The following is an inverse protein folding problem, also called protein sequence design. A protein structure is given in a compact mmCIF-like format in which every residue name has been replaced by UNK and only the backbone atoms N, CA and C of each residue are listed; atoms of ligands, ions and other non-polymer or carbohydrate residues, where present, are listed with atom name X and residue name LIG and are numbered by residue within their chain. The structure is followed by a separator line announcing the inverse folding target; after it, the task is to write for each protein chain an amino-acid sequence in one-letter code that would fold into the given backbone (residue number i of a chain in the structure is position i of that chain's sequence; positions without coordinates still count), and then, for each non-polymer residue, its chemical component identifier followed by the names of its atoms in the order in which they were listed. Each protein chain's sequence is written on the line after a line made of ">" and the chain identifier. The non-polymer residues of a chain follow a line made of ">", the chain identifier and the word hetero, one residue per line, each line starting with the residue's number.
data_IF_485595875214
#
_entry.id   IF_485595875214
#
_cell.length_a   1.000
_cell.length_b   1.000
_cell.length_c   1.000
_cell.angle_alpha   90.00
_cell.angle_beta   90.00
_cell.angle_gamma   90.00
#
_symmetry.space_group_name_H-M   'P 1'
#
loop_
_entity.id
_entity.type
_entity.pdbx_description
1 polymer ?
#
# COMPACT_ATOMS: atom_id res chain seq x y z
N UNK A 1 -30.76 -31.76 3.89
CA UNK A 1 -30.79 -30.74 2.62
C UNK A 1 -30.70 -29.23 3.29
N UNK A 2 -30.77 -28.60 4.08
CA UNK A 2 -30.32 -27.59 4.40
C UNK A 2 -28.54 -27.19 4.94
N UNK A 3 -28.51 -28.05 6.14
CA UNK A 3 -27.23 -28.52 6.86
C UNK A 3 -25.95 -28.63 5.38
N UNK A 4 -26.29 -29.35 4.33
CA UNK A 4 -25.61 -29.73 3.57
C UNK A 4 -24.66 -28.27 2.76
N UNK A 5 -26.07 -27.55 2.32
CA UNK A 5 -25.66 -26.23 1.76
C UNK A 5 -24.77 -25.53 2.64
N UNK A 6 -25.32 -25.57 3.36
CA UNK A 6 -24.33 -23.99 4.73
C UNK A 6 -22.76 -24.73 4.61
N UNK A 7 -23.02 -25.98 4.83
CA UNK A 7 -21.45 -26.25 4.75
C UNK A 7 -20.85 -26.64 3.91
N UNK A 8 -21.46 -26.61 2.43
CA UNK A 8 -20.71 -26.28 1.53
C UNK A 8 -20.41 -24.60 0.98
N UNK A 9 -21.39 -23.62 1.65
CA UNK A 9 -21.01 -22.55 1.70
C UNK A 9 -19.74 -22.05 2.24
N UNK A 10 -19.85 -22.35 3.65
CA UNK A 10 -18.33 -22.46 4.67
C UNK A 10 -17.35 -22.71 4.21
N UNK A 11 -17.09 -24.05 3.48
CA UNK A 11 -15.96 -24.61 2.77
C UNK A 11 -15.44 -23.65 1.76
N UNK A 12 -16.47 -23.38 0.82
CA UNK A 12 -16.05 -22.11 -0.57
C UNK A 12 -15.78 -20.69 0.43
N UNK A 13 -16.25 -20.24 1.03
CA UNK A 13 -15.88 -18.92 1.72
C UNK A 13 -14.39 -19.34 2.36
N UNK A 14 -14.35 -20.41 3.44
CA UNK A 14 -12.49 -20.75 3.76
C UNK A 14 -11.76 -20.82 2.70
N UNK A 15 -11.94 -21.56 1.46
CA UNK A 15 -11.13 -21.23 0.34
C UNK A 15 -10.62 -20.15 0.04
N UNK A 16 -11.39 -19.17 -0.11
CA UNK A 16 -11.15 -18.19 -1.09
C UNK A 16 -10.84 -16.99 0.21
N UNK A 17 -10.77 -17.05 1.60
CA UNK A 17 -10.08 -16.58 2.13
C UNK A 17 -8.76 -17.09 2.14
N UNK A 18 -8.27 -18.35 2.61
CA UNK A 18 -7.12 -18.79 2.38
C UNK A 18 -6.07 -17.99 1.41
N UNK A 19 -6.81 -18.37 -0.28
CA UNK A 19 -6.40 -18.20 -1.18
C UNK A 19 -5.78 -16.50 -1.32
N UNK A 20 -7.08 -15.84 -1.10
CA UNK A 20 -6.94 -14.41 -0.76
C UNK A 20 -5.54 -13.86 0.27
N UNK A 21 -5.48 -14.58 1.31
CA UNK A 21 -4.31 -14.47 2.14
C UNK A 21 -3.19 -14.73 1.89
N UNK A 22 -2.98 -16.01 0.82
CA UNK A 22 -1.63 -15.90 0.93
C UNK A 22 -1.28 -14.94 -0.51
N UNK A 23 -2.35 -15.22 -1.17
CA UNK A 23 -1.96 -13.99 -2.69
C UNK A 23 -1.34 -13.02 -2.05
N UNK A 24 -1.95 -12.21 -1.10
CA UNK A 24 -1.21 -11.09 -0.53
C UNK A 24 -0.36 -11.11 0.41
N UNK A 25 0.16 -11.97 0.80
CA UNK A 25 1.23 -12.40 1.99
C UNK A 25 2.56 -12.63 0.65
N UNK A 26 2.34 -13.33 -0.24
CA UNK A 26 3.30 -13.13 -1.45
C UNK A 26 3.30 -11.88 -2.34
N UNK A 27 2.41 -10.67 -2.21
CA UNK A 27 1.74 -9.49 -2.94
C UNK A 27 3.40 -8.74 -1.83
N UNK A 28 3.01 -8.56 -0.86
CA UNK A 28 3.69 -7.65 0.25
C UNK A 28 4.88 -8.31 0.23
N UNK A 29 5.67 -9.55 0.38
CA UNK A 29 6.73 -10.18 0.19
C UNK A 29 7.44 -9.96 -0.78
N UNK A 30 6.84 -10.10 -1.81
CA UNK A 30 7.30 -9.55 -3.41
C UNK A 30 7.67 -8.02 -3.57
N UNK A 31 6.90 -7.33 -2.94
CA UNK A 31 6.79 -5.80 -3.37
C UNK A 31 7.80 -4.80 -2.25
N UNK A 32 8.08 -6.00 -0.93
CA UNK A 32 9.17 -5.54 -0.05
C UNK A 32 10.58 -6.04 -0.70
N UNK A 33 10.83 -7.45 -1.01
CA UNK A 33 12.27 -7.23 -2.55
C UNK A 33 12.44 -6.50 -3.27
N UNK A 34 11.48 -6.17 -3.73
CA UNK A 34 11.63 -5.42 -5.13
C UNK A 34 12.03 -3.60 -4.86
N UNK A 35 11.31 -3.47 -3.29
CA UNK A 35 11.22 -1.90 -3.25
C UNK A 35 12.89 -2.15 -2.37
N UNK A 36 13.38 -3.05 -1.62
CA UNK A 36 14.66 -3.17 -0.75
C UNK A 36 15.70 -3.47 -1.92
N UNK A 37 15.67 -4.34 -2.70
CA UNK A 37 16.69 -5.17 -3.69
C UNK A 37 16.54 -4.14 -4.69
N UNK A 38 15.86 -4.45 -5.85
CA UNK A 38 16.04 -3.42 -6.89
C UNK A 38 15.82 -1.92 -7.17
N UNK A 39 15.06 -1.61 -6.29
CA UNK A 39 14.93 -0.15 -5.81
C UNK A 39 15.99 0.49 -5.23
N UNK A 40 16.81 -0.06 -4.11
CA UNK A 40 17.22 0.36 -3.19
C UNK A 40 18.79 0.44 -3.86
N UNK A 41 19.03 -0.19 -4.58
CA UNK A 41 20.39 -0.28 -5.03
C UNK A 41 20.45 0.67 -6.83
N UNK A 42 19.01 0.73 -7.17
CA UNK A 42 18.67 2.11 -8.10
C UNK A 42 18.19 3.47 -7.12
N UNK A 43 18.93 3.97 -6.18
CA UNK A 43 19.33 5.01 -4.97
C UNK A 43 20.36 5.67 -5.88
N UNK A 44 21.17 5.57 -7.38
CA UNK A 44 21.40 6.62 -8.09
C UNK A 44 20.28 7.47 -8.93
N UNK A 45 19.09 7.55 -8.59
CA UNK A 45 18.02 8.73 -8.95
C UNK A 45 17.63 9.42 -7.36
N UNK A 46 18.02 9.03 -6.54
CA UNK A 46 17.42 9.96 -5.37
C UNK A 46 16.64 9.66 -4.57
N UNK A 47 16.12 8.21 -4.68
CA UNK A 47 15.18 8.35 -3.64
C UNK A 47 14.20 6.86 -4.10
N UNK A 48 14.36 5.66 -2.91
CA UNK A 48 13.81 4.51 -3.16
C UNK A 48 11.81 4.84 -3.44
N UNK A 49 11.61 4.37 -4.37
CA UNK A 49 9.80 4.63 -4.42
C UNK A 49 9.05 3.69 -3.08
N UNK A 50 8.04 3.82 -2.62
CA UNK A 50 7.21 3.13 -1.70
C UNK A 50 6.08 2.25 -2.91
N UNK A 51 6.79 1.15 -3.18
CA UNK A 51 6.17 -0.06 -3.68
C UNK A 51 4.52 -0.44 -2.11
N UNK A 52 5.22 -0.13 -1.23
CA UNK A 52 3.87 -0.61 -0.57
C UNK A 52 2.77 -0.15 -0.51
N UNK A 53 2.83 0.99 -0.36
CA UNK A 53 1.54 2.03 -0.91
C UNK A 53 0.69 2.14 -2.06
N UNK A 54 1.89 1.70 -3.47
CA UNK A 54 0.89 1.59 -4.44
C UNK A 54 0.37 0.36 -4.26
N UNK A 55 0.58 -0.68 -3.43
CA UNK A 55 0.12 -2.13 -3.31
C UNK A 55 -1.15 -1.80 -2.73
N UNK A 56 -0.89 -1.05 -1.35
CA UNK A 56 -2.20 -1.05 -0.75
C UNK A 56 -3.12 0.45 -1.29
N UNK A 57 -2.71 1.36 -1.64
CA UNK A 57 -3.73 1.70 -2.74
C UNK A 57 -4.52 1.55 -3.51
N UNK A 58 -4.14 -0.18 -4.56
CA UNK A 58 -4.82 -0.62 -5.60
C UNK A 58 -5.75 -1.56 -4.76
N UNK A 59 -4.95 -2.39 -3.94
CA UNK A 59 -5.69 -2.94 -3.24
C UNK A 59 -6.70 -2.33 -2.17
N UNK A 60 -7.07 -1.41 -1.60
CA UNK A 60 -8.08 -0.63 -0.60
C UNK A 60 -9.19 -0.22 -2.54
N UNK A 61 -8.30 0.30 -3.28
CA UNK A 61 -9.16 0.74 -4.57
C UNK A 61 -9.98 -0.21 -5.01
N UNK A 62 -9.92 -1.55 -5.54
CA UNK A 62 -10.40 -2.72 -6.14
C UNK A 62 -11.44 -3.96 -4.86
N UNK A 63 -10.30 -3.79 -3.61
CA UNK A 63 -11.14 -4.95 -3.15
C UNK A 63 -11.38 -4.28 -1.76
N UNK A 64 -11.36 -3.07 -1.46
CA UNK A 64 -12.58 -2.34 -0.84
C UNK A 64 -11.54 -2.14 0.87
N UNK A 65 -12.18 -1.86 1.46
CA UNK A 65 -12.18 -1.13 3.07
C UNK A 65 -11.37 -2.14 3.58
N UNK A 66 -11.72 -3.39 3.57
CA UNK A 66 -11.54 -4.98 4.74
C UNK A 66 -9.84 -4.85 4.44
N UNK A 67 -10.05 -5.25 3.03
CA UNK A 67 -8.66 -5.44 2.26
C UNK A 67 -7.57 -4.80 2.29
N UNK A 68 -8.27 -3.38 1.97
CA UNK A 68 -7.13 -2.74 2.03
C UNK A 68 -6.65 -2.27 3.54
N UNK A 69 -7.15 -2.46 4.94
CA UNK A 69 -6.75 -2.04 6.22
C UNK A 69 -6.00 -2.96 6.49
N UNK A 70 -6.59 -4.42 5.98
CA UNK A 70 -5.51 -5.60 6.43
C UNK A 70 -4.27 -5.52 5.57
N UNK A 71 -4.13 -5.11 4.03
CA UNK A 71 -3.13 -4.92 3.16
C UNK A 71 -1.99 -4.19 4.14
N UNK A 72 -2.72 -2.50 4.54
CA UNK A 72 -2.46 -1.87 5.02
C UNK A 72 -1.10 -2.01 6.30
N UNK A 73 -1.85 -2.54 7.04
CA UNK A 73 -1.57 -3.03 8.34
C UNK A 73 0.02 -3.85 8.14
N UNK A 74 -0.31 -4.87 7.09
CA UNK A 74 0.86 -6.47 7.36
C UNK A 74 1.60 -5.36 6.21
N UNK A 75 1.45 -4.63 5.38
CA UNK A 75 2.66 -4.21 4.10
C UNK A 75 3.12 -3.00 5.11
N UNK A 76 2.81 -2.07 5.79
CA UNK A 76 3.38 -1.34 6.83
C UNK A 76 4.03 -2.09 8.30
N UNK A 77 3.46 -2.77 8.37
CA UNK A 77 4.55 -3.35 9.56
C UNK A 77 5.55 -4.30 9.45
N UNK A 78 5.58 -5.35 8.10
CA UNK A 78 6.82 -5.59 7.18
C UNK A 78 7.90 -4.39 7.10
N UNK A 79 7.33 -3.30 6.38
CA UNK A 79 8.71 -2.22 6.02
C UNK A 79 8.84 -1.53 7.62
N UNK A 80 8.03 -1.38 8.54
CA UNK A 80 8.39 -1.07 10.05
C UNK A 80 9.46 -1.68 10.20
N UNK A 81 9.35 -2.82 10.40
CA UNK A 81 10.15 -4.21 11.14
C UNK A 81 11.93 -4.38 10.18
N UNK A 82 11.87 -3.97 8.60
CA UNK A 82 12.97 -3.81 8.22
C UNK A 82 13.46 -3.04 8.56
N UNK A 83 13.45 -1.30 8.81
CA UNK A 83 13.78 -0.55 8.65
C UNK A 83 14.64 -0.22 10.44
N UNK A 84 14.14 -0.81 11.10
CA UNK A 84 14.33 -0.93 12.48
C UNK A 84 14.26 0.52 13.16
N UNK A 85 13.35 1.04 12.64
CA UNK A 85 13.21 2.49 12.91
C UNK A 85 12.58 2.70 14.44
N UNK A 86 12.75 3.15 15.71
CA UNK A 86 11.91 3.38 17.09
C UNK A 86 10.73 3.55 17.13
N UNK A 87 9.89 4.18 16.23
CA UNK A 87 8.65 4.57 15.87
C UNK A 87 7.86 3.97 15.12
N UNK A 88 7.10 3.38 15.92
CA UNK A 88 5.95 2.49 14.90
C UNK A 88 4.49 3.46 14.12
N UNK A 89 5.01 3.73 14.07
CA UNK A 89 3.59 4.76 13.22
C UNK A 89 3.00 4.68 11.79
N UNK A 90 4.09 4.10 11.03
CA UNK A 90 3.75 3.67 9.58
C UNK A 90 2.45 2.14 8.80
N UNK A 91 2.83 1.67 9.83
CA UNK A 91 1.54 0.77 9.88
C UNK A 91 0.47 1.27 10.80
N UNK A 92 -0.14 2.05 11.32
CA UNK A 92 -1.29 2.39 11.72
C UNK A 92 -1.55 3.19 10.62
N UNK A 93 -0.42 4.23 9.72
CA UNK A 93 -0.60 4.86 9.05
C UNK A 93 -1.07 4.53 7.49
N UNK A 94 -0.56 3.43 6.75
CA UNK A 94 -1.13 2.20 5.84
C UNK A 94 -2.23 1.55 6.32
N UNK A 95 -2.44 0.89 7.35
CA UNK A 95 -4.10 0.36 8.05
C UNK A 95 -5.33 1.36 7.38
N UNK A 96 -5.07 2.72 8.33
CA UNK A 96 -5.95 4.12 8.06
C UNK A 96 -6.32 4.01 6.71
N UNK A 97 -5.06 4.55 6.17
CA UNK A 97 -4.98 5.12 4.95
C UNK A 97 -6.19 3.96 3.74
N UNK A 98 -5.72 2.78 3.99
CA UNK A 98 -6.00 1.82 2.85
C UNK A 98 -7.42 1.23 3.40
N UNK A 99 -8.14 1.60 4.64
CA UNK A 99 -9.49 1.37 4.97
C UNK A 99 -10.34 2.90 5.01
N UNK A 100 -9.81 3.91 4.89
CA UNK A 100 -10.77 5.04 4.11
C UNK A 100 -10.89 4.86 2.64
N UNK A 101 -9.23 5.10 2.06
CA UNK A 101 -9.54 5.08 0.63
C UNK A 101 -10.42 3.73 0.20
N UNK A 102 -10.40 2.91 1.13
CA UNK A 102 -11.29 1.67 0.26
C UNK A 102 -12.63 1.59 0.70
N UNK A 103 -13.03 2.17 1.61
CA UNK A 103 -14.56 2.69 2.28
C UNK A 103 -15.23 3.75 0.91
N UNK A 104 -14.11 4.64 0.62
CA UNK A 104 -14.80 5.79 -0.47
C UNK A 104 -15.13 5.48 -2.10
N UNK A 105 -13.94 4.32 -1.87
CA UNK A 105 -13.53 4.16 -3.52
C UNK A 105 -14.87 2.94 -3.44
N UNK A 106 -15.83 2.83 -3.01
CA UNK A 106 -17.54 1.88 -3.65
C UNK A 106 -18.25 2.63 -4.00
N UNK A 107 -17.80 3.82 -3.99
CA UNK A 107 -18.75 5.16 -4.58
C UNK A 107 -18.57 5.08 -6.03
N UNK A 108 -17.45 4.71 -5.95
CA UNK A 108 -16.17 4.71 -7.63
C UNK A 108 -16.89 3.99 -8.64
N UNK A 109 -18.02 3.70 -9.34
CA UNK A 109 -18.18 2.46 -10.14
C UNK A 109 -18.05 2.88 -11.74
N UNK A 110 -17.74 2.72 -12.75
CA UNK A 110 -16.94 1.75 -12.97
C UNK A 110 -15.16 2.46 -12.68
N UNK A 111 -14.50 1.41 -12.13
CA UNK A 111 -13.04 1.33 -11.78
C UNK A 111 -11.90 1.56 -12.54
N UNK A 112 -11.71 2.83 -12.84
CA UNK A 112 -11.00 3.16 -13.71
C UNK A 112 -9.86 4.06 -13.24
N UNK A 113 -8.90 4.03 -14.16
CA UNK A 113 -7.12 4.29 -14.05
C UNK A 113 -7.11 5.82 -13.36
N UNK A 114 -7.88 6.66 -13.51
CA UNK A 114 -7.72 8.23 -13.30
C UNK A 114 -8.34 8.41 -11.64
N UNK A 115 -9.57 7.58 -11.35
CA UNK A 115 -9.64 8.09 -9.92
C UNK A 115 -8.49 6.73 -8.98
N UNK A 116 -8.24 5.60 -9.86
CA UNK A 116 -6.85 5.51 -8.89
C UNK A 116 -5.54 6.71 -8.59
N UNK A 117 -5.56 7.08 -9.73
CA UNK A 117 -4.40 8.11 -9.41
C UNK A 117 -4.43 9.15 -8.42
N UNK A 118 -6.10 9.46 -8.35
CA UNK A 118 -6.33 10.74 -7.71
C UNK A 118 -6.01 10.00 -5.98
N UNK A 119 -6.48 8.71 -5.98
CA UNK A 119 -6.04 8.01 -4.33
C UNK A 119 -4.73 7.63 -4.23
N UNK A 120 -3.76 7.53 -5.01
CA UNK A 120 -2.31 7.41 -5.15
C UNK A 120 -1.69 8.45 -4.49
N UNK A 121 -2.31 9.82 -5.41
CA UNK A 121 -2.19 11.20 -5.29
C UNK A 121 -2.33 11.72 -4.28
N UNK A 122 -3.59 11.25 -2.95
CA UNK A 122 -3.68 11.78 -1.80
C UNK A 122 -2.74 10.88 -1.20
N UNK A 123 -2.78 9.76 -1.38
CA UNK A 123 -1.83 8.81 -0.25
C UNK A 123 -0.65 9.42 -0.61
N UNK A 124 -0.02 10.02 -1.35
CA UNK A 124 1.78 10.47 -1.19
C UNK A 124 1.64 11.80 -0.55
N UNK A 125 0.35 12.59 -0.56
CA UNK A 125 0.44 13.74 0.37
C UNK A 125 0.49 13.33 1.63
N UNK A 126 -0.18 12.91 1.78
CA UNK A 126 -0.40 11.91 3.46
C UNK A 126 1.19 11.32 3.99
N UNK A 127 1.43 10.81 3.17
CA UNK A 127 2.95 10.31 3.53
C UNK A 127 4.41 10.95 3.80
N UNK A 128 4.02 12.18 2.73
CA UNK A 128 4.88 13.06 2.89
C UNK A 128 4.63 13.74 4.08
N UNK A 129 3.30 14.13 4.70
CA UNK A 129 3.19 14.68 5.76
C UNK A 129 3.87 14.03 7.09
N UNK A 130 3.82 13.03 6.99
CA UNK A 130 4.18 11.57 8.03
C UNK A 130 5.99 11.74 8.04
N UNK A 131 6.29 11.58 7.00
CA UNK A 131 8.05 11.70 6.52
C UNK A 131 8.51 13.01 7.54
N UNK A 132 7.62 14.40 6.93
CA UNK A 132 7.69 15.63 7.55
C UNK A 132 7.93 15.23 9.09
N UNK A 133 6.41 15.02 9.49
CA UNK A 133 6.21 14.67 11.10
C UNK A 133 7.39 13.76 12.04
N UNK A 134 7.89 12.45 11.07
CA UNK A 134 8.76 11.78 11.42
C UNK A 134 10.60 12.74 11.82
N UNK A 135 10.66 13.52 10.94
CA UNK A 135 11.92 14.26 10.68
C UNK A 135 11.90 15.42 12.49
N UNK A 136 10.50 15.53 12.06
CA UNK A 136 9.67 16.32 13.14
C UNK A 136 10.50 15.59 14.55
N UNK A 137 10.03 14.62 14.91
CA UNK A 137 9.96 14.14 15.98
C UNK A 137 11.83 13.64 16.27
N UNK A 138 12.44 13.28 15.32
CA UNK A 138 13.71 12.63 15.38
C UNK A 138 15.43 13.50 15.68
N UNK A 139 14.77 14.46 15.29
CA UNK A 139 16.09 15.55 14.67
C UNK A 139 15.43 16.61 15.02
N UNK A 140 16.83 17.18 16.23
CA UNK A 140 16.63 18.24 16.55
C UNK A 140 16.74 19.34 16.21
N UNK A 141 17.55 19.33 14.95
CA UNK A 141 17.54 20.72 13.81
C UNK A 141 17.42 20.50 12.73
N UNK A 142 15.89 20.94 12.30
CA UNK A 142 15.48 20.60 10.54
C UNK A 142 15.83 21.24 9.75
N UNK A 143 15.75 21.89 8.87
CA UNK A 143 16.04 22.43 7.46
C UNK A 143 14.80 22.02 6.58
N UNK A 144 13.72 22.50 7.09
CA UNK A 144 12.93 21.82 6.31
C UNK A 144 12.28 21.93 4.60
N UNK A 145 13.35 22.78 4.78
CA UNK A 145 13.11 22.89 2.92
C UNK A 145 14.47 22.35 2.01
N UNK A 146 15.29 21.33 2.80
CA UNK A 146 16.17 20.02 2.54
C UNK A 146 15.23 19.11 2.09
N UNK A 147 14.73 18.75 3.88
CA UNK A 147 13.75 16.96 3.53
C UNK A 147 12.55 17.61 2.24
N UNK A 148 12.29 18.40 2.26
CA UNK A 148 11.35 18.47 1.14
C UNK A 148 12.20 17.74 -0.28
N UNK A 149 13.21 19.08 -0.26
CA UNK A 149 13.59 18.55 -1.92
C UNK A 149 14.49 17.48 -2.04
N UNK A 150 15.13 16.87 -1.11
CA UNK A 150 16.03 15.82 -0.89
C UNK A 150 15.43 14.56 -0.65
N UNK A 151 13.99 14.69 0.47
CA UNK A 151 13.81 13.33 0.68
C UNK A 151 12.50 13.10 0.03
N UNK A 152 11.35 13.81 0.38
CA UNK A 152 9.93 14.25 0.35
C UNK A 152 9.91 14.24 -1.52
N UNK A 153 10.42 15.10 -2.01
CA UNK A 153 9.67 15.33 -3.57
C UNK A 153 10.28 14.26 -4.25
N UNK A 154 11.75 13.74 -4.44
CA UNK A 154 12.26 12.75 -5.07
C UNK A 154 11.72 11.32 -4.71
N UNK A 155 10.89 10.81 -3.47
CA UNK A 155 10.10 9.69 -2.77
C UNK A 155 8.70 9.69 -3.59
N UNK A 156 7.79 11.11 -3.92
CA UNK A 156 7.15 11.10 -4.33
C UNK A 156 6.89 10.71 -5.97
N UNK A 157 7.65 11.45 -6.20
CA UNK A 157 7.72 11.78 -7.86
C UNK A 157 8.17 10.04 -8.20
N UNK A 158 9.23 9.18 -7.77
CA UNK A 158 9.60 8.02 -7.64
C UNK A 158 8.15 6.91 -7.39
N UNK A 159 7.72 7.08 -6.77
CA UNK A 159 6.19 6.31 -5.97
C UNK A 159 5.27 6.55 -7.16
N UNK A 160 4.90 7.72 -7.25
CA UNK A 160 4.01 8.29 -8.39
C UNK A 160 4.21 7.52 -9.81
N UNK A 161 5.51 7.52 -10.29
CA UNK A 161 5.67 6.80 -11.39
C UNK A 161 5.49 5.20 -11.50
N UNK A 162 6.22 4.89 -10.28
CA UNK A 162 6.04 3.14 -9.73
C UNK A 162 4.57 3.09 -9.92
N UNK A 163 3.57 3.85 -9.20
CA UNK A 163 2.36 3.29 -8.68
C UNK A 163 1.47 3.10 -10.58
N UNK A 164 2.27 4.50 -11.12
CA UNK A 164 1.16 4.11 -12.57
C UNK A 164 1.71 3.24 -13.41
N UNK A 165 2.95 2.60 -13.13
CA UNK A 165 3.67 1.59 -13.77
C UNK A 165 2.98 0.29 -13.44
N UNK A 166 3.13 0.03 -11.79
CA UNK A 166 2.43 -0.76 -11.34
C UNK A 166 0.86 -1.37 -11.16
N UNK A 167 0.05 -0.39 -11.80
CA UNK A 167 -1.20 0.06 -12.23
C UNK A 167 -2.05 -1.25 -12.60
N UNK A 168 -1.25 -1.83 -14.01
CA UNK A 168 -1.94 -2.81 -14.71
C UNK A 168 -1.54 -4.27 -13.95
N UNK A 169 -0.55 -4.47 -13.47
CA UNK A 169 -0.45 -5.79 -13.20
C UNK A 169 -1.15 -6.11 -11.28
N UNK A 170 -1.12 -4.88 -11.30
CA UNK A 170 -1.71 -5.16 -9.82
C UNK A 170 -3.54 -4.96 -9.83
N UNK A 171 -3.92 -4.06 -10.69
CA UNK A 171 -5.25 -4.15 -11.27
C UNK A 171 -5.57 -5.87 -11.37
N UNK A 172 -4.61 -6.10 -12.44
CA UNK A 172 -4.78 -7.73 -13.23
C UNK A 172 -4.81 -9.19 -11.94
N UNK A 173 -4.40 -8.42 -10.76
CA UNK A 173 -4.08 -9.32 -9.56
C UNK A 173 -5.03 -9.74 -9.09
N UNK A 174 -5.74 -7.90 -8.40
CA UNK A 174 -7.00 -7.96 -7.46
C UNK A 174 -8.18 -8.18 -8.28
N UNK A 175 -8.08 -8.02 -9.64
CA UNK A 175 -9.62 -8.66 -10.43
C UNK A 175 -9.43 -10.05 -10.39
N UNK A 176 -8.58 -10.91 -10.36
CA UNK A 176 -8.37 -12.66 -10.39
C UNK A 176 -8.47 -13.31 -9.22
N UNK A 177 -7.76 -12.07 -7.56
CA UNK A 177 -8.33 -12.93 -6.64
C UNK A 177 -9.67 -12.43 -6.16
N UNK A 178 -10.57 -11.47 -6.57
CA UNK A 178 -12.07 -11.73 -6.65
C UNK A 178 -13.22 -12.40 -6.96
N UNK A 179 -12.62 -12.98 -8.38
CA UNK A 179 -13.13 -14.10 -9.18
C UNK A 179 -13.64 -15.36 -7.82
#
# INVERSE_FOLDING_TARGET
>A
MLHNRIMGFEAKARSRLVVFGVSLALLILGGAVLQTSVFGKLTYIGAVPDIMLCIVTCVAYFNGRHHGAITGLAAGALIEAIASSGIVLLPLFYMLFGYIAGHYARAVQPKRFVPYLFYLMFALFLRAGLTVLYACLTYQSIHLLQILIHAVLPEMLATALAGICLYFPLMLFCRKVKA
#
